data_IF_000348212664
#
_entry.id   IF_000348212664
#
_cell.length_a   1.000
_cell.length_b   1.000
_cell.length_c   1.000
_cell.angle_alpha   90.00
_cell.angle_beta   90.00
_cell.angle_gamma   90.00
#
_symmetry.space_group_name_H-M   'P 1'
#
loop_
_entity.id
_entity.type
_entity.pdbx_description
1 polymer ?
#
# COMPACT_ATOMS: atom_id res chain seq x y z
N UNK A 1 4.80 20.15 0.93
CA UNK A 1 4.07 19.38 1.58
C UNK A 1 4.34 18.46 2.73
N UNK A 2 3.19 18.09 3.86
CA UNK A 2 3.41 17.87 5.46
C UNK A 2 2.44 16.12 5.18
N UNK A 3 2.75 15.30 5.60
CA UNK A 3 1.89 13.95 5.30
C UNK A 3 1.93 13.69 6.94
N UNK A 4 0.64 13.35 7.11
CA UNK A 4 0.30 12.59 8.31
C UNK A 4 0.22 11.06 8.00
N UNK A 5 1.38 10.39 7.98
CA UNK A 5 1.87 8.88 8.30
C UNK A 5 0.87 8.26 9.01
N UNK A 6 0.30 7.67 8.70
CA UNK A 6 -0.61 5.97 9.13
C UNK A 6 -0.12 4.66 8.92
N UNK A 7 0.64 4.63 9.53
CA UNK A 7 1.97 3.54 10.16
C UNK A 7 1.61 2.90 10.76
N UNK A 8 1.88 1.43 11.15
CA UNK A 8 1.42 0.68 12.46
C UNK A 8 0.01 0.70 13.52
N UNK A 9 0.58 1.80 14.51
CA UNK A 9 -0.23 2.10 15.77
C UNK A 9 -0.75 3.14 15.15
N UNK A 10 -0.61 4.03 14.13
CA UNK A 10 -0.94 5.61 14.10
C UNK A 10 -2.09 5.13 12.63
N UNK A 11 -2.84 4.10 12.94
CA UNK A 11 -3.74 4.43 12.01
C UNK A 11 -4.97 4.45 12.38
N UNK A 12 -5.77 5.04 13.71
CA UNK A 12 -6.73 5.33 14.00
C UNK A 12 -6.84 7.27 13.93
N UNK A 13 -7.70 7.28 13.64
CA UNK A 13 -7.64 9.10 13.68
C UNK A 13 -8.25 9.62 15.10
N UNK A 14 -7.70 10.56 15.21
CA UNK A 14 -7.69 11.49 16.38
C UNK A 14 -9.36 12.02 16.56
N UNK A 15 -10.16 11.77 17.50
CA UNK A 15 -11.27 12.12 17.52
C UNK A 15 -11.15 13.80 18.03
N UNK A 16 -10.13 14.33 18.10
CA UNK A 16 -10.22 15.49 18.77
C UNK A 16 -9.08 16.91 18.53
N UNK A 17 -7.91 15.96 17.65
CA UNK A 17 -6.60 16.71 16.74
C UNK A 17 -7.23 16.65 15.25
N UNK A 18 -7.95 17.37 15.16
CA UNK A 18 -7.81 17.79 13.03
C UNK A 18 -6.38 18.04 12.63
N UNK A 19 -6.12 17.11 11.23
CA UNK A 19 -4.88 18.02 10.69
C UNK A 19 -4.68 19.44 10.39
N UNK A 20 -3.79 19.80 10.57
CA UNK A 20 -3.37 21.17 10.02
C UNK A 20 -3.33 21.74 8.50
N UNK A 21 -3.84 23.03 8.11
CA UNK A 21 -4.20 23.01 6.76
C UNK A 21 -3.05 22.59 5.87
N UNK A 22 -2.49 21.79 4.87
CA UNK A 22 -1.84 21.45 3.71
C UNK A 22 -1.31 20.10 4.65
N UNK A 23 -1.81 19.56 5.59
CA UNK A 23 -1.29 18.07 5.65
C UNK A 23 -2.63 17.06 5.00
N UNK A 24 -1.94 16.50 4.38
CA UNK A 24 -2.52 14.84 3.71
C UNK A 24 -2.34 13.91 4.39
N UNK A 25 -3.08 13.01 4.12
CA UNK A 25 -3.06 11.25 4.45
C UNK A 25 -2.16 10.84 3.87
N UNK A 26 -1.03 10.10 4.40
CA UNK A 26 -0.09 8.86 3.71
C UNK A 26 -0.26 7.59 4.28
N UNK A 27 -0.85 6.19 3.82
CA UNK A 27 -1.34 5.11 4.39
C UNK A 27 -0.47 4.26 4.29
N UNK A 28 -0.40 3.95 4.92
CA UNK A 28 1.18 2.69 4.76
C UNK A 28 0.63 1.40 5.54
N UNK A 29 0.05 0.68 4.88
CA UNK A 29 -0.86 -0.50 5.58
C UNK A 29 0.62 -1.75 5.82
N UNK A 30 1.75 -1.93 5.90
CA UNK A 30 2.65 -2.33 6.28
C UNK A 30 2.48 -4.09 6.31
N UNK A 31 1.56 -4.21 7.83
CA UNK A 31 1.18 -5.59 7.89
C UNK A 31 -0.35 -6.13 7.51
N UNK A 32 -0.61 -5.46 6.28
CA UNK A 32 -1.73 -6.20 5.53
C UNK A 32 -1.42 -7.55 5.50
N UNK A 33 -2.75 -8.41 5.06
CA UNK A 33 -2.24 -9.41 3.72
C UNK A 33 -2.22 -8.95 2.11
N UNK A 34 -0.95 -9.51 1.46
CA UNK A 34 -1.01 -9.51 0.40
C UNK A 34 -1.33 -10.35 -0.69
N UNK A 35 -2.36 -11.91 0.17
CA UNK A 35 -2.38 -12.74 -0.43
C UNK A 35 -4.15 -12.73 -0.91
N UNK A 36 -4.34 -11.72 -0.33
CA UNK A 36 -5.90 -11.18 -0.54
C UNK A 36 -6.04 -9.54 -0.65
N UNK A 37 -6.78 -9.21 -1.65
CA UNK A 37 -7.48 -7.63 -1.66
C UNK A 37 -7.46 -7.19 -0.52
N UNK A 38 -7.69 -5.70 -0.43
CA UNK A 38 -7.58 -4.81 0.57
C UNK A 38 -9.01 -5.06 0.77
N UNK A 39 -9.99 -4.49 0.13
CA UNK A 39 -11.31 -4.83 0.26
C UNK A 39 -11.94 -6.44 0.63
N UNK A 40 -11.18 -7.46 0.54
CA UNK A 40 -11.69 -8.34 0.54
C UNK A 40 -12.23 -8.78 2.37
N UNK A 41 -13.67 -8.70 1.87
CA UNK A 41 -14.36 -9.09 3.55
C UNK A 41 -14.06 -10.64 3.62
N UNK A 42 -13.36 -11.89 3.40
CA UNK A 42 -12.95 -13.01 4.11
C UNK A 42 -11.57 -12.70 4.66
N UNK A 43 -11.24 -11.66 4.31
CA UNK A 43 -10.04 -11.61 5.28
C UNK A 43 -9.81 -10.54 6.39
N UNK A 44 -10.01 -11.47 7.40
CA UNK A 44 -10.18 -10.64 8.79
C UNK A 44 -9.13 -9.27 8.62
N UNK A 45 -7.57 -10.01 8.61
CA UNK A 45 -6.35 -8.85 8.53
C UNK A 45 -6.56 -7.57 7.56
N UNK A 46 -7.33 -7.97 6.55
CA UNK A 46 -7.43 -6.43 5.45
C UNK A 46 -8.71 -5.76 5.81
N UNK A 47 -9.84 -6.99 6.30
CA UNK A 47 -11.03 -6.19 7.02
C UNK A 47 -10.38 -5.04 7.81
N UNK A 48 -9.41 -5.04 9.09
CA UNK A 48 -9.16 -4.33 9.54
C UNK A 48 -8.09 -2.73 9.45
N UNK A 49 -7.73 -3.00 7.97
CA UNK A 49 -6.62 -2.19 7.49
C UNK A 49 -7.55 -1.12 6.57
N UNK A 50 -8.42 -1.59 5.85
CA UNK A 50 -9.55 -0.95 5.46
C UNK A 50 -10.31 -0.32 5.81
N UNK A 51 -11.23 -0.74 7.00
CA UNK A 51 -11.83 -0.06 7.95
C UNK A 51 -11.22 1.49 8.46
N UNK A 52 -9.77 0.85 9.09
CA UNK A 52 -8.94 2.44 9.72
C UNK A 52 -8.76 3.28 8.66
N UNK A 53 -8.60 2.79 7.12
CA UNK A 53 -8.43 3.98 6.10
C UNK A 53 -9.69 4.66 6.28
N UNK A 54 -10.80 4.00 6.08
CA UNK A 54 -12.20 4.89 5.49
C UNK A 54 -12.45 5.40 6.93
N UNK A 55 -11.90 5.18 7.69
CA UNK A 55 -12.40 6.24 9.24
C UNK A 55 -11.09 7.67 9.00
N UNK A 56 -10.35 7.01 8.50
CA UNK A 56 -9.06 7.85 8.00
C UNK A 56 -9.04 9.08 7.12
N UNK A 57 -9.97 8.54 6.18
CA UNK A 57 -10.73 9.42 5.09
C UNK A 57 -12.27 10.58 5.59
N UNK A 58 -12.35 9.94 6.82
CA UNK A 58 -13.58 10.99 7.26
C UNK A 58 -12.93 12.47 8.16
N UNK A 59 -11.68 12.31 7.99
CA UNK A 59 -10.67 13.15 8.68
C UNK A 59 -9.86 14.02 7.21
N UNK A 60 -9.43 13.22 6.61
CA UNK A 60 -8.86 13.70 5.36
C UNK A 60 -9.23 13.55 3.97
N UNK A 61 -8.78 14.59 3.12
CA UNK A 61 -9.55 14.53 1.81
C UNK A 61 -9.10 13.15 0.77
N UNK A 62 -9.67 12.57 0.27
CA UNK A 62 -9.23 11.45 -0.42
C UNK A 62 -8.78 11.41 -1.68
N UNK A 63 -9.04 13.12 -2.29
CA UNK A 63 -8.32 13.56 -3.31
C UNK A 63 -6.57 14.15 -3.20
N UNK A 64 -6.33 14.28 -1.77
CA UNK A 64 -5.19 15.02 -1.58
C UNK A 64 -4.32 13.37 -0.67
N UNK A 65 -5.40 12.09 -0.56
CA UNK A 65 -4.06 11.07 -0.06
C UNK A 65 -3.56 10.45 -0.42
N UNK A 66 -2.30 9.38 -0.04
CA UNK A 66 -1.35 9.21 -0.89
C UNK A 66 -1.41 7.50 -0.27
N UNK A 67 -1.64 6.66 -1.19
CA UNK A 67 -1.03 4.69 -0.73
C UNK A 67 0.11 4.51 -0.69
N UNK A 68 0.89 3.83 0.49
CA UNK A 68 2.14 3.82 0.66
C UNK A 68 2.44 2.09 0.96
N UNK A 69 2.46 1.20 -0.55
CA UNK A 69 1.68 -0.14 -0.63
C UNK A 69 3.23 -0.31 -0.51
N UNK A 70 3.37 -2.20 0.01
CA UNK A 70 4.50 -3.13 0.04
C UNK A 70 4.83 -4.27 -0.87
N UNK A 71 3.66 -3.83 -2.02
CA UNK A 71 3.58 -4.98 -3.04
C UNK A 71 5.48 -5.36 -3.50
N UNK A 72 5.87 -4.29 -3.53
CA UNK A 72 7.31 -4.74 -3.86
C UNK A 72 8.48 -4.88 -3.16
N UNK A 73 7.98 -4.77 -1.83
CA UNK A 73 9.13 -4.55 -0.83
C UNK A 73 9.75 -5.98 -0.48
N UNK A 74 10.67 -6.83 -1.27
CA UNK A 74 11.54 -7.58 -0.89
C UNK A 74 11.74 -7.94 0.16
N UNK A 75 12.70 -6.81 0.78
CA UNK A 75 12.71 -6.68 2.09
C UNK A 75 11.99 -7.13 3.14
N UNK A 76 10.89 -6.37 3.31
CA UNK A 76 9.56 -6.87 3.89
C UNK A 76 9.27 -7.95 3.88
N UNK A 77 9.11 -8.85 2.63
CA UNK A 77 8.74 -9.69 2.68
C UNK A 77 9.92 -11.16 3.10
N UNK A 78 11.29 -11.07 3.11
CA UNK A 78 12.28 -11.26 3.29
C UNK A 78 12.56 -11.19 4.66
N UNK A 79 11.89 -10.14 6.21
CA UNK A 79 11.70 -10.15 6.77
C UNK A 79 12.85 -9.25 7.04
N UNK A 80 13.62 -8.71 6.44
CA UNK A 80 14.65 -7.51 6.40
C UNK A 80 16.18 -8.56 6.43
N UNK A 81 16.08 -9.55 6.02
CA UNK A 81 17.10 -10.47 5.72
C UNK A 81 17.50 -10.74 3.91
N UNK A 82 18.93 -11.10 4.25
CA UNK A 82 19.26 -11.43 2.81
C UNK A 82 19.74 -13.06 2.65
N UNK A 83 20.19 -13.46 1.35
CA UNK A 83 19.51 -13.24 0.03
C UNK A 83 18.04 -13.00 0.40
N UNK A 84 17.70 -12.11 -0.26
CA UNK A 84 16.17 -11.51 -0.38
C UNK A 84 14.85 -12.37 -1.28
N UNK A 85 13.65 -12.73 -0.83
CA UNK A 85 12.84 -13.45 -1.39
C UNK A 85 12.20 -13.27 -2.63
N UNK A 86 11.65 -13.67 -3.08
CA UNK A 86 10.51 -13.63 -4.47
C UNK A 86 9.36 -12.69 -3.87
N UNK A 87 8.93 -11.68 -4.19
CA UNK A 87 7.53 -10.60 -3.55
C UNK A 87 6.49 -12.25 -3.93
N UNK A 88 5.60 -11.43 -2.33
CA UNK A 88 4.28 -12.10 -3.05
C UNK A 88 3.16 -11.61 -4.05
N UNK A 89 3.72 -11.91 -5.37
CA UNK A 89 2.71 -10.68 -5.87
C UNK A 89 1.57 -11.02 -6.56
N UNK A 90 0.68 -10.44 -6.83
CA UNK A 90 -0.47 -11.44 -7.69
C UNK A 90 -1.04 -9.88 -8.72
N UNK A 91 -1.15 -9.89 -9.93
CA UNK A 91 -1.97 -8.82 -10.85
C UNK A 91 -3.47 -8.76 -10.48
N UNK A 92 -3.77 -9.78 -10.08
CA UNK A 92 -5.12 -9.69 -9.86
C UNK A 92 -5.87 -8.84 -8.33
N UNK A 93 -4.96 -9.57 -7.67
CA UNK A 93 -5.09 -8.73 -6.31
C UNK A 93 -4.32 -7.15 -6.80
N UNK A 94 -3.42 -6.82 -7.15
CA UNK A 94 -3.10 -5.12 -7.14
C UNK A 94 -4.29 -4.47 -8.01
N UNK A 95 -5.13 -5.16 -9.04
CA UNK A 95 -5.85 -4.65 -9.74
C UNK A 95 -7.30 -4.13 -8.78
N UNK A 96 -7.54 -5.03 -7.95
CA UNK A 96 -8.24 -5.36 -6.90
C UNK A 96 -8.53 -4.01 -5.86
N UNK A 97 -7.39 -3.96 -5.31
CA UNK A 97 -6.45 -3.18 -4.06
C UNK A 97 -6.62 -1.32 -4.61
N UNK A 98 -6.30 -1.29 -5.94
CA UNK A 98 -6.17 -0.15 -7.28
C UNK A 98 -8.03 0.51 -6.92
N UNK A 99 -8.55 -0.45 -7.58
CA UNK A 99 -9.98 -0.19 -7.63
C UNK A 99 -10.50 0.05 -6.10
N UNK A 100 -10.67 -0.91 -5.43
CA UNK A 100 -10.87 -0.25 -3.83
C UNK A 100 -10.29 0.75 -3.36
N UNK A 101 -9.40 1.84 -3.67
CA UNK A 101 -8.45 2.76 -3.22
C UNK A 101 -8.95 3.61 -3.78
N UNK A 102 -9.23 3.73 -5.41
CA UNK A 102 -9.94 4.53 -6.22
C UNK A 102 -11.03 4.60 -5.95
N UNK A 103 -12.45 3.53 -5.61
CA UNK A 103 -13.69 4.12 -5.23
C UNK A 103 -13.44 4.73 -3.50
N UNK A 104 -12.59 4.59 -3.27
CA UNK A 104 -12.61 6.18 -2.01
C UNK A 104 -12.03 7.17 -2.34
N UNK A 105 -11.70 7.74 -3.81
CA UNK A 105 -11.45 8.73 -4.21
C UNK A 105 -9.71 9.06 -4.05
N UNK A 106 -9.20 7.90 -3.87
CA UNK A 106 -7.73 8.49 -3.37
C UNK A 106 -6.96 7.77 -5.11
N UNK A 107 -5.92 9.00 -5.64
CA UNK A 107 -5.12 9.19 -6.54
C UNK A 107 -3.91 8.90 -6.85
N UNK A 108 -3.39 8.78 -5.50
CA UNK A 108 -1.79 8.61 -5.60
C UNK A 108 -1.16 7.16 -5.01
N UNK A 109 -0.39 6.71 -5.80
CA UNK A 109 0.13 5.32 -5.01
C UNK A 109 1.46 5.27 -5.22
N UNK A 110 2.37 4.94 -4.35
CA UNK A 110 3.65 4.10 -4.63
C UNK A 110 3.62 2.52 -3.88
N UNK A 111 4.76 1.98 -4.49
CA UNK A 111 5.40 0.83 -3.57
C UNK A 111 6.75 0.69 -3.23
N UNK A 112 7.12 0.33 -2.19
CA UNK A 112 8.84 0.24 -1.98
C UNK A 112 9.08 -0.83 -2.66
N UNK A 113 10.22 -1.11 -3.05
CA UNK A 113 10.92 -1.85 -3.88
C UNK A 113 12.61 -2.12 -3.23
N UNK A 114 12.79 -1.97 -2.01
CA UNK A 114 13.68 -2.21 -1.24
C UNK A 114 14.04 -3.77 -1.19
N UNK A 115 15.21 -4.39 -1.05
CA UNK A 115 16.13 -4.91 -2.13
C UNK A 115 15.79 -5.76 -3.01
N UNK A 116 15.33 -5.15 -4.25
CA UNK A 116 15.26 -5.65 -5.84
C UNK A 116 16.58 -4.84 -6.00
N UNK A 117 17.47 -5.60 -6.01
CA UNK A 117 18.78 -5.43 -6.28
C UNK A 117 19.37 -6.21 -7.68
N UNK A 118 20.46 -5.97 -8.04
CA UNK A 118 20.93 -6.81 -9.42
C UNK A 118 20.79 -8.66 -8.60
N UNK A 119 20.92 -8.50 -7.44
CA UNK A 119 20.92 -10.21 -6.87
C UNK A 119 19.94 -10.67 -6.93
N UNK A 120 18.64 -10.12 -6.58
CA UNK A 120 17.35 -9.68 -6.78
C UNK A 120 17.09 -10.41 -8.40
N UNK A 121 17.40 -9.78 -9.24
CA UNK A 121 16.92 -9.59 -10.23
C UNK A 121 17.39 -10.97 -11.31
N UNK A 122 18.72 -11.28 -10.64
CA UNK A 122 19.30 -12.24 -11.19
C UNK A 122 18.86 -14.10 -11.17
N UNK A 123 18.17 -13.46 -9.62
CA UNK A 123 17.29 -14.65 -9.11
C UNK A 123 16.01 -14.88 -9.31
N UNK A 124 15.44 -13.82 -9.70
CA UNK A 124 13.98 -14.00 -9.94
C UNK A 124 13.28 -13.54 -10.96
N UNK A 125 14.23 -12.49 -12.05
CA UNK A 125 13.79 -11.90 -12.96
C UNK A 125 12.99 -10.38 -12.24
N UNK A 126 12.45 -9.85 -13.46
CA UNK A 126 11.96 -8.27 -13.54
C UNK A 126 10.55 -8.36 -13.70
N UNK A 127 10.06 -9.60 -14.15
CA UNK A 127 8.60 -9.83 -14.71
C UNK A 127 7.53 -8.87 -13.59
N UNK A 128 7.37 -9.47 -12.77
CA UNK A 128 6.85 -8.68 -11.27
C UNK A 128 6.48 -7.50 -11.43
N UNK A 129 7.97 -6.60 -11.31
CA UNK A 129 7.90 -5.14 -11.48
C UNK A 129 7.41 -4.81 -12.84
N UNK A 130 7.52 -5.31 -14.14
CA UNK A 130 7.16 -5.07 -15.15
C UNK A 130 5.63 -4.70 -15.15
N UNK A 131 5.37 -6.00 -14.40
CA UNK A 131 3.24 -6.37 -14.72
C UNK A 131 2.82 -5.18 -13.56
N UNK A 132 3.57 -5.05 -12.29
CA UNK A 132 3.42 -3.79 -11.55
C UNK A 132 2.97 -2.27 -11.79
N UNK A 133 4.44 -1.72 -12.74
CA UNK A 133 4.36 -0.96 -13.34
C UNK A 133 3.38 -0.42 -14.87
N UNK A 134 3.21 -1.90 -15.47
CA UNK A 134 1.95 -1.72 -16.34
C UNK A 134 0.74 -1.41 -16.05
N UNK A 135 0.50 -2.04 -14.86
CA UNK A 135 -1.15 -2.05 -14.49
C UNK A 135 -1.27 -0.69 -13.49
N UNK A 136 -0.05 -0.43 -12.68
CA UNK A 136 -0.59 1.47 -12.21
C UNK A 136 -0.42 2.29 -13.33
N UNK A 137 0.57 2.22 -14.29
CA UNK A 137 -0.22 3.26 -15.96
C UNK A 137 -1.33 2.97 -16.55
N UNK A 138 -2.09 1.93 -16.20
CA UNK A 138 -3.24 1.76 -16.80
C UNK A 138 -4.51 2.11 -16.27
N UNK A 139 -4.03 2.21 -14.66
CA UNK A 139 -4.96 3.14 -13.73
C UNK A 139 -5.20 4.48 -13.33
N UNK A 140 -3.71 5.10 -13.41
CA UNK A 140 -3.43 6.17 -13.39
C UNK A 140 -3.91 7.59 -14.70
#
# INVERSE_FOLDING_TARGET
QWAFLAYLNCSEPSERIKPAPGVFLEFAPIRRCYLHAIDDPSCEINRKFYHDLQRLLEVFDPAQSHILEYHMDSSYFSRYNKPAVKVVFSEKILRRDLEAYTALGIRNFTSFAVYMDGEYFKNYGDEDLVAYAKILNEHL
#
